data_IF_471736790785
#
_entry.id   IF_471736790785
#
_cell.length_a   1.000
_cell.length_b   1.000
_cell.length_c   1.000
_cell.angle_alpha   90.00
_cell.angle_beta   90.00
_cell.angle_gamma   90.00
#
_symmetry.space_group_name_H-M   'P 1'
#
loop_
_entity.id
_entity.type
_entity.pdbx_description
1 polymer ?
#
# COMPACT_ATOMS: atom_id res chain seq x y z
N UNK A 1 -21.71 -4.36 -3.56
CA UNK A 1 -20.10 -4.67 -3.40
C UNK A 1 -19.93 -3.65 -2.20
N UNK A 2 -19.04 -4.68 -1.07
CA UNK A 2 -18.65 -3.66 -0.22
C UNK A 2 -17.65 -3.17 -0.13
N UNK A 3 -18.40 -2.15 0.22
CA UNK A 3 -17.59 -0.94 0.61
C UNK A 3 -17.19 0.28 -0.98
N UNK A 4 -18.63 0.35 -1.62
CA UNK A 4 -18.55 1.60 -2.14
C UNK A 4 -18.59 3.18 -1.45
N UNK A 5 -19.35 3.25 -0.28
CA UNK A 5 -19.13 4.19 0.34
C UNK A 5 -17.83 4.94 0.70
N UNK A 6 -17.21 3.69 1.54
CA UNK A 6 -15.97 3.82 1.80
C UNK A 6 -14.98 4.46 0.59
N UNK A 7 -15.00 3.92 -0.50
CA UNK A 7 -14.39 4.29 -1.61
C UNK A 7 -14.02 5.89 -2.44
N UNK A 8 -15.91 5.93 -1.96
CA UNK A 8 -15.97 7.74 -2.03
C UNK A 8 -15.63 8.44 -1.24
N UNK A 9 -16.17 8.06 -0.27
CA UNK A 9 -15.29 8.68 1.22
C UNK A 9 -13.77 9.46 1.23
N UNK A 10 -13.11 8.11 0.65
CA UNK A 10 -11.67 8.26 0.34
C UNK A 10 -11.36 9.47 -1.04
N UNK A 11 -11.75 9.00 -1.71
CA UNK A 11 -11.76 9.74 -3.20
C UNK A 11 -12.34 11.33 -2.94
N UNK A 12 -13.22 11.87 -1.70
CA UNK A 12 -13.45 13.20 -1.09
C UNK A 12 -12.37 13.46 -0.04
N UNK A 13 -11.29 12.79 0.11
CA UNK A 13 -10.54 13.27 1.54
C UNK A 13 -11.01 13.18 2.41
N UNK A 14 -12.43 12.11 2.54
CA UNK A 14 -12.66 11.86 4.14
C UNK A 14 -12.33 10.85 4.45
N UNK A 15 -10.66 10.62 4.79
CA UNK A 15 -9.80 9.32 5.10
C UNK A 15 -10.59 8.46 5.90
N UNK A 16 -10.85 9.31 7.16
CA UNK A 16 -11.27 8.37 8.79
C UNK A 16 -12.51 8.27 8.38
N UNK A 17 -13.45 8.65 7.64
CA UNK A 17 -14.67 8.32 7.58
C UNK A 17 -14.47 7.12 6.53
N UNK A 18 -13.76 7.08 5.69
CA UNK A 18 -13.52 5.98 4.25
C UNK A 18 -12.77 4.74 5.14
N UNK A 19 -12.17 4.95 6.20
CA UNK A 19 -11.13 3.62 7.20
C UNK A 19 -12.46 2.90 7.97
N UNK A 20 -13.77 3.48 8.35
CA UNK A 20 -14.64 3.12 9.13
C UNK A 20 -15.32 1.97 7.92
N UNK A 21 -15.61 2.70 7.34
CA UNK A 21 -16.25 2.06 6.77
C UNK A 21 -15.73 1.23 5.80
N UNK A 22 -14.44 0.87 5.67
CA UNK A 22 -13.64 -0.38 5.10
C UNK A 22 -13.80 -1.59 6.43
N UNK A 23 -13.35 -1.09 7.27
CA UNK A 23 -12.98 -1.96 8.75
C UNK A 23 -14.61 -2.47 8.98
N UNK A 24 -15.69 -1.77 8.73
CA UNK A 24 -17.18 -2.48 8.49
C UNK A 24 -17.50 -3.46 7.51
N UNK A 25 -17.05 -2.96 6.78
CA UNK A 25 -16.57 -4.46 5.39
C UNK A 25 -16.00 -5.71 5.86
N UNK A 26 -14.84 -5.31 6.17
CA UNK A 26 -13.81 -6.26 6.72
C UNK A 26 -14.71 -7.14 7.40
N UNK A 27 -14.79 -6.22 8.67
CA UNK A 27 -15.94 -7.49 9.63
C UNK A 27 -16.68 -8.11 9.31
N UNK A 28 -17.39 -8.14 8.15
CA UNK A 28 -18.78 -8.65 7.69
C UNK A 28 -17.87 -9.74 6.71
N UNK A 29 -16.60 -10.15 6.56
CA UNK A 29 -16.60 -11.19 5.92
C UNK A 29 -16.18 -12.79 6.93
N UNK A 30 -16.68 -13.53 6.41
CA UNK A 30 -16.55 -15.10 7.20
C UNK A 30 -15.56 -15.37 7.52
N UNK A 31 -14.91 -15.90 8.36
CA UNK A 31 -13.57 -16.22 9.20
C UNK A 31 -13.67 -17.70 8.46
N UNK A 32 -12.06 -18.15 8.11
CA UNK A 32 -10.96 -17.01 8.31
C UNK A 32 -10.93 -16.27 6.87
N UNK A 33 -10.76 -14.82 7.15
CA UNK A 33 -11.25 -13.69 6.17
C UNK A 33 -9.51 -13.71 4.88
N UNK A 34 -8.45 -14.88 5.45
CA UNK A 34 -7.58 -14.63 4.58
C UNK A 34 -7.32 -15.44 3.38
N UNK A 35 -8.84 -16.01 3.56
CA UNK A 35 -9.55 -16.59 2.15
C UNK A 35 -9.93 -16.28 0.83
N UNK A 36 -10.30 -15.01 1.41
CA UNK A 36 -11.15 -13.70 0.46
C UNK A 36 -10.36 -12.90 -0.23
N UNK A 37 -10.48 -12.45 -1.88
CA UNK A 37 -10.00 -11.63 -2.16
C UNK A 37 -10.54 -10.33 -1.73
N UNK A 38 -11.79 -10.15 -1.00
CA UNK A 38 -11.52 -8.70 -0.48
C UNK A 38 -10.97 -8.32 0.39
N UNK A 39 -10.71 -9.46 1.34
CA UNK A 39 -9.66 -9.41 2.15
C UNK A 39 -8.55 -8.48 1.87
N UNK A 40 -7.74 -8.56 0.64
CA UNK A 40 -6.81 -8.38 0.04
C UNK A 40 -7.61 -6.55 -0.44
N UNK A 41 -8.53 -6.36 -1.11
CA UNK A 41 -8.55 -4.91 -1.37
C UNK A 41 -9.15 -4.32 -0.27
N UNK A 42 -9.46 -4.29 0.85
CA UNK A 42 -10.11 -3.85 1.76
C UNK A 42 -9.20 -3.91 3.16
N UNK A 43 -8.01 -4.49 3.14
CA UNK A 43 -6.76 -4.67 3.76
C UNK A 43 -5.97 -3.24 3.01
N UNK A 44 -5.74 -3.28 2.11
CA UNK A 44 -5.03 -2.35 1.05
C UNK A 44 -5.70 -1.05 1.12
N UNK A 45 -7.45 -0.93 1.13
CA UNK A 45 -7.60 -0.03 1.16
C UNK A 45 -7.18 1.29 2.77
N UNK A 46 -7.88 0.00 3.46
CA UNK A 46 -7.52 0.64 5.41
C UNK A 46 -6.25 1.25 5.28
N UNK A 47 -4.69 0.29 4.73
CA UNK A 47 -3.60 0.72 4.91
C UNK A 47 -3.53 2.29 3.50
N UNK A 48 -4.10 2.27 2.60
CA UNK A 48 -3.81 3.25 2.07
C UNK A 48 -4.53 4.34 2.86
N UNK A 49 -5.59 4.65 3.29
CA UNK A 49 -6.03 6.15 4.12
C UNK A 49 -5.34 6.23 5.05
N UNK A 50 -5.43 5.37 6.08
CA UNK A 50 -4.06 5.54 6.89
C UNK A 50 -2.94 6.13 6.40
N UNK A 51 -2.33 5.61 5.82
CA UNK A 51 -0.97 6.14 5.08
C UNK A 51 -1.36 7.96 4.58
N UNK A 52 -2.33 8.04 4.09
CA UNK A 52 -2.73 9.14 3.71
C UNK A 52 -3.24 10.27 4.84
N UNK A 53 -3.74 9.84 6.20
CA UNK A 53 -3.77 10.58 7.07
C UNK A 53 -2.42 10.74 7.88
N UNK A 54 -0.87 10.22 7.60
CA UNK A 54 0.17 9.91 8.31
C UNK A 54 -0.06 9.16 9.72
N UNK A 55 -1.01 7.88 9.25
CA UNK A 55 -0.51 6.65 10.36
C UNK A 55 -0.04 5.87 9.79
N UNK A 56 1.10 6.30 9.47
CA UNK A 56 2.12 5.12 8.82
C UNK A 56 2.36 3.91 10.12
N UNK A 57 2.33 4.01 10.85
CA UNK A 57 2.20 2.40 11.45
C UNK A 57 1.11 1.60 11.37
N UNK A 58 -0.29 2.15 11.65
CA UNK A 58 -1.44 1.45 11.21
C UNK A 58 -1.22 1.64 9.67
N UNK A 59 -0.85 2.31 8.44
CA UNK A 59 -0.93 1.52 7.30
C UNK A 59 0.20 0.43 7.17
N UNK A 60 1.34 0.40 7.69
CA UNK A 60 2.32 -0.87 7.60
C UNK A 60 1.68 -2.08 7.82
N UNK A 61 0.79 -1.73 9.14
CA UNK A 61 0.40 -3.08 10.22
C UNK A 61 -0.62 -3.52 9.16
N UNK A 62 -1.75 -2.44 8.45
CA UNK A 62 -2.47 -3.50 7.40
C UNK A 62 -2.42 -3.71 6.23
N UNK A 63 -1.43 -3.36 5.59
CA UNK A 63 -0.63 -3.60 4.64
C UNK A 63 0.39 -5.16 4.70
N UNK A 64 0.72 -4.88 5.93
CA UNK A 64 1.08 -5.84 6.05
C UNK A 64 0.44 -7.25 6.46
N UNK A 65 -0.70 -7.55 7.00
CA UNK A 65 -1.69 -8.26 6.75
C UNK A 65 -2.12 -8.33 5.78
N UNK A 66 -2.70 -7.45 4.61
CA UNK A 66 -2.71 -7.60 3.35
C UNK A 66 -1.91 -9.10 2.58
N UNK A 67 -0.82 -8.93 2.63
CA UNK A 67 -0.07 -10.12 2.33
C UNK A 67 -0.55 -11.09 2.32
N UNK A 68 -0.86 -11.42 3.52
CA UNK A 68 -1.46 -12.78 3.92
C UNK A 68 -2.71 -13.19 3.11
N UNK A 69 -3.46 -12.57 2.26
CA UNK A 69 -4.42 -12.72 1.36
C UNK A 69 -4.16 -13.17 -0.37
N UNK A 70 -5.32 -13.21 -0.66
CA UNK A 70 -4.86 -13.81 -2.06
C UNK A 70 -4.65 -12.61 -2.73
N UNK A 71 -3.42 -13.13 -3.88
CA UNK A 71 -3.17 -11.65 -4.75
C UNK A 71 -2.24 -10.67 -4.35
N UNK A 72 -1.34 -10.49 -2.98
CA UNK A 72 -1.54 -9.55 -2.49
C UNK A 72 0.48 -9.26 -2.77
N UNK A 73 0.77 -11.00 -2.68
CA UNK A 73 2.52 -10.69 -2.88
C UNK A 73 2.27 -10.63 -4.10
N UNK A 74 3.39 -9.75 -5.03
CA UNK A 74 3.80 -9.10 -6.38
C UNK A 74 2.66 -8.28 -6.55
N UNK A 75 1.88 -7.88 -5.87
CA UNK A 75 1.04 -6.67 -5.78
C UNK A 75 1.66 -4.96 -5.99
N UNK A 76 2.00 -4.20 -6.74
CA UNK A 76 3.03 -3.51 -6.72
C UNK A 76 2.61 -1.97 -5.87
N UNK A 77 1.14 -1.98 -6.13
CA UNK A 77 0.69 -0.76 -5.12
C UNK A 77 0.59 -1.29 -3.51
N UNK A 78 0.64 -2.27 -3.51
CA UNK A 78 0.61 -2.61 -2.02
C UNK A 78 2.21 -2.79 -1.27
N UNK A 79 3.35 -2.90 -2.11
CA UNK A 79 4.70 -2.88 -2.14
C UNK A 79 5.23 -1.41 -2.12
N UNK A 80 4.19 -0.52 -3.37
CA UNK A 80 4.72 0.68 -2.80
C UNK A 80 4.33 1.59 -1.55
N UNK A 81 2.71 1.36 -0.71
CA UNK A 81 2.56 1.51 0.36
C UNK A 81 3.16 1.53 1.20
N UNK A 82 3.46 0.31 1.77
CA UNK A 82 4.42 -1.05 2.24
C UNK A 82 5.03 -0.11 2.93
N UNK A 83 6.36 -0.07 1.59
CA UNK A 83 7.74 0.37 1.37
C UNK A 83 7.60 2.36 1.88
N UNK A 84 6.57 3.05 1.23
CA UNK A 84 6.36 4.19 1.86
C UNK A 84 6.34 4.72 3.32
N UNK A 85 5.80 3.39 4.04
CA UNK A 85 5.26 3.56 5.44
C UNK A 85 6.17 3.14 6.16
N UNK A 86 7.08 2.61 5.76
CA UNK A 86 8.19 1.81 6.29
C UNK A 86 9.43 3.03 6.23
N UNK A 87 9.32 3.65 5.24
CA UNK A 87 10.50 4.50 5.10
C UNK A 87 9.87 5.48 6.19
N UNK A 88 8.67 6.04 6.35
CA UNK A 88 8.56 7.27 7.00
C UNK A 88 8.76 6.83 8.68
N UNK A 89 8.40 5.33 8.87
CA UNK A 89 9.01 5.07 10.21
C UNK A 89 10.31 4.54 10.38
N UNK A 90 11.69 4.83 9.43
CA UNK A 90 12.55 4.99 10.14
C UNK A 90 13.32 3.17 9.70
N UNK A 91 12.60 2.45 9.11
CA UNK A 91 12.59 0.88 8.13
C UNK A 91 13.33 1.10 7.06
N UNK A 92 14.50 1.47 6.86
CA UNK A 92 14.79 1.50 5.52
C UNK A 92 15.61 0.26 4.70
N UNK A 93 15.64 -0.25 5.69
CA UNK A 93 15.71 -1.49 4.73
C UNK A 93 15.02 -2.42 4.35
N UNK A 94 13.99 -2.28 4.97
CA UNK A 94 11.91 -2.87 4.72
C UNK A 94 11.65 -1.92 3.84
N UNK A 95 12.27 -0.71 3.56
CA UNK A 95 11.62 0.63 2.97
C UNK A 95 12.25 0.18 1.03
N UNK A 96 13.26 -0.06 1.14
CA UNK A 96 14.44 -0.64 -0.04
C UNK A 96 13.38 -1.68 -0.97
N UNK A 97 13.36 -2.96 0.23
CA UNK A 97 12.55 -4.00 -0.50
C UNK A 97 11.72 -4.01 -1.15
N UNK A 98 10.52 -3.42 -0.62
CA UNK A 98 9.26 -3.01 -0.64
C UNK A 98 9.22 -1.97 -2.24
N UNK A 99 9.63 -0.78 -1.77
CA UNK A 99 10.11 0.08 -3.14
C UNK A 99 10.61 -0.50 -4.88
N UNK A 100 11.47 -1.46 -4.18
CA UNK A 100 12.41 -2.39 -4.75
C UNK A 100 11.46 -2.71 -5.97
N UNK A 101 10.58 -3.86 -5.06
CA UNK A 101 9.28 -4.74 -5.61
C UNK A 101 8.42 -4.04 -5.97
N UNK A 102 8.21 -2.96 -6.25
CA UNK A 102 7.03 -1.94 -6.56
C UNK A 102 7.69 -1.62 -8.27
N UNK A 103 8.38 -0.97 -8.00
CA UNK A 103 9.82 -1.21 -9.32
C UNK A 103 9.28 -2.11 -10.02
N UNK A 104 9.78 -2.92 -9.70
CA UNK A 104 10.14 -4.45 -10.62
C UNK A 104 9.19 -4.70 -11.04
N UNK A 105 7.83 -4.58 -10.55
CA UNK A 105 6.32 -5.11 -11.04
C UNK A 105 5.81 -4.16 -11.93
N UNK A 106 5.81 -3.04 -12.07
CA UNK A 106 4.92 -1.49 -12.45
C UNK A 106 6.28 -0.55 -13.25
N UNK A 107 7.17 -0.38 -13.14
CA UNK A 107 8.35 0.73 -13.32
C UNK A 107 8.30 1.95 -12.49
N UNK A 108 9.19 3.00 -12.53
CA UNK A 108 9.08 4.43 -12.55
C UNK A 108 7.41 5.01 -12.23
N UNK A 109 6.68 4.49 -13.63
CA UNK A 109 5.21 5.33 -13.97
C UNK A 109 4.48 5.58 -12.09
N UNK A 110 4.80 4.24 -11.19
CA UNK A 110 3.70 3.84 -9.95
C UNK A 110 4.39 4.69 -8.97
N UNK A 111 5.67 5.68 -9.41
CA UNK A 111 6.18 6.58 -8.54
C UNK A 111 5.53 7.81 -8.73
N UNK A 112 4.88 8.39 -9.92
CA UNK A 112 4.96 9.26 -10.44
C UNK A 112 3.56 10.80 -9.67
N UNK A 113 3.03 9.90 -8.79
CA UNK A 113 1.83 10.69 -8.33
C UNK A 113 2.28 11.04 -7.08
N UNK A 114 3.22 10.47 -6.08
CA UNK A 114 4.20 10.46 -5.04
C UNK A 114 4.92 11.36 -4.85
N UNK A 115 5.20 11.57 -3.21
CA UNK A 115 6.12 12.45 -3.27
C UNK A 115 7.70 11.89 -3.83
N UNK A 116 8.85 12.74 -4.16
CA UNK A 116 9.88 12.34 -5.03
C UNK A 116 10.62 11.79 -4.06
N UNK A 117 10.60 11.71 -3.34
CA UNK A 117 11.37 11.33 -2.36
C UNK A 117 11.72 10.03 -1.89
N UNK A 118 10.86 9.69 -2.46
CA UNK A 118 10.89 7.43 -2.34
C UNK A 118 11.44 6.77 -3.67
N UNK A 119 11.49 7.51 -4.79
CA UNK A 119 11.81 7.11 -5.79
C UNK A 119 13.25 7.71 -5.60
N UNK A 120 13.49 8.91 -5.43
CA UNK A 120 15.24 9.20 -4.96
C UNK A 120 15.49 8.60 -4.14
N UNK A 121 14.96 7.77 -2.95
CA UNK A 121 15.82 7.00 -1.84
C UNK A 121 15.99 5.72 -2.67
N UNK A 122 15.06 5.12 -3.39
CA UNK A 122 15.32 3.93 -4.16
C UNK A 122 16.66 4.16 -5.45
N UNK A 123 16.95 5.14 -5.73
CA UNK A 123 17.78 5.60 -6.68
C UNK A 123 19.25 5.96 -6.10
N UNK A 124 19.36 5.86 -5.32
CA UNK A 124 20.42 5.92 -4.66
C UNK A 124 21.00 4.58 -4.14
N UNK A 125 20.62 3.51 -4.02
CA UNK A 125 20.91 2.29 -3.58
C UNK A 125 20.95 1.86 -4.72
N UNK A 126 19.82 2.19 -5.64
CA UNK A 126 19.57 0.85 -6.55
C UNK A 126 19.90 1.24 -8.16
N UNK A 127 20.71 0.45 -8.91
CA UNK A 127 21.16 0.81 -9.91
C UNK A 127 20.29 1.18 -11.02
N UNK A 128 19.83 2.10 -12.48
CA UNK A 128 19.06 1.55 -13.13
C UNK A 128 19.07 0.23 -14.12
N UNK A 129 17.52 0.25 -14.45
CA UNK A 129 17.81 -1.37 -15.56
C UNK A 129 19.29 -1.41 -16.66
N UNK A 130 19.56 -2.52 -16.98
CA UNK A 130 20.83 -2.43 -17.91
C UNK A 130 20.37 -1.40 -19.11
N UNK A 131 20.55 -0.77 -19.77
CA UNK A 131 20.45 0.03 -20.86
C UNK A 131 19.62 1.07 -20.89
N UNK A 132 19.20 1.11 -19.59
CA UNK A 132 18.33 2.18 -19.20
C UNK A 132 18.36 3.05 -17.89
N UNK A 133 17.82 4.42 -18.32
CA UNK A 133 17.97 5.13 -17.24
C UNK A 133 16.93 5.70 -16.58
N UNK A 134 16.94 6.14 -15.20
CA UNK A 134 15.61 6.45 -14.47
C UNK A 134 14.87 7.71 -15.29
#
# INVERSE_FOLDING_TARGET
>A
MLSQKGSYLAEAGKYKDAETQFIEALNLLPQPIERWEACTWLLTAIGDVNFMQGAYKQAKDALSDAMHCPGAIGNPFIHLRLGQSQFELGNMDGALDELARAYMGAGKEIFKNDDPKYFNYLKTVLKPPANEKW
#
